data_IF_738930583150
#
_entry.id   IF_738930583150
#
_cell.length_a   1.000
_cell.length_b   1.000
_cell.length_c   1.000
_cell.angle_alpha   90.00
_cell.angle_beta   90.00
_cell.angle_gamma   90.00
#
_symmetry.space_group_name_H-M   'P 1'
#
loop_
_entity.id
_entity.type
_entity.pdbx_description
1 polymer ?
#
# COMPACT_ATOMS: atom_id res chain seq x y z
N UNK A 1 0.73 4.52 4.81
CA UNK A 1 1.75 4.88 6.10
C UNK A 1 3.16 5.42 5.59
N UNK A 2 3.31 5.56 4.58
CA UNK A 2 4.43 6.32 4.23
C UNK A 2 4.32 6.98 2.56
N UNK A 3 4.59 8.34 2.63
CA UNK A 3 4.36 9.27 1.40
C UNK A 3 5.95 9.39 0.92
N UNK A 4 5.84 8.85 -0.66
CA UNK A 4 7.51 8.99 -1.10
C UNK A 4 6.94 9.73 -2.63
N UNK A 5 8.01 10.39 -3.13
CA UNK A 5 8.03 11.30 -4.40
C UNK A 5 8.71 10.44 -5.53
N UNK A 6 8.76 10.36 -6.56
CA UNK A 6 9.32 10.12 -7.69
C UNK A 6 9.32 10.63 -9.03
N UNK A 7 10.27 11.46 -9.48
CA UNK A 7 9.74 12.52 -10.26
C UNK A 7 8.89 13.14 -9.84
N UNK A 8 7.60 13.35 -11.01
CA UNK A 8 6.14 14.28 -10.79
C UNK A 8 5.30 13.62 -9.73
N UNK A 9 5.35 12.38 -9.80
CA UNK A 9 4.10 11.53 -9.06
C UNK A 9 4.44 11.34 -7.17
N UNK A 10 3.45 11.19 -6.67
CA UNK A 10 3.59 11.05 -5.27
C UNK A 10 2.83 9.84 -5.45
N UNK A 11 3.35 9.00 -4.15
CA UNK A 11 3.08 7.86 -4.41
C UNK A 11 2.87 7.25 -2.40
N UNK A 12 1.84 7.04 -2.41
CA UNK A 12 1.06 6.66 -0.72
C UNK A 12 1.25 5.38 -1.09
N UNK A 13 2.11 4.74 0.00
CA UNK A 13 2.67 3.40 -0.15
C UNK A 13 2.17 2.39 1.44
N UNK A 14 1.34 1.59 1.04
CA UNK A 14 -0.07 1.18 2.09
C UNK A 14 1.56 -0.25 2.71
N UNK A 15 1.82 -0.28 4.07
CA UNK A 15 2.72 -1.31 4.34
C UNK A 15 1.94 -2.32 5.18
N UNK A 16 1.61 -3.85 4.74
CA UNK A 16 1.07 -4.84 5.23
C UNK A 16 1.76 -5.96 5.83
N UNK A 17 2.06 -6.51 6.65
CA UNK A 17 2.63 -7.34 7.56
C UNK A 17 1.61 -8.37 8.21
N UNK A 18 2.59 -9.66 7.42
CA UNK A 18 1.39 -11.15 8.00
C UNK A 18 2.43 -11.63 7.86
N UNK A 19 2.13 -12.57 9.13
CA UNK A 19 2.94 -13.89 10.04
C UNK A 19 2.47 -15.25 9.32
N UNK A 20 1.26 -15.37 8.69
CA UNK A 20 1.16 -16.21 7.84
C UNK A 20 0.29 -16.22 6.32
N UNK A 21 0.66 -17.14 5.99
CA UNK A 21 0.34 -17.03 4.20
C UNK A 21 -1.31 -17.77 3.85
N UNK A 22 -1.92 -18.01 5.07
CA UNK A 22 -3.10 -19.00 5.25
C UNK A 22 -4.00 -18.30 5.06
N UNK A 23 -4.16 -16.83 4.44
CA UNK A 23 -5.49 -16.68 4.33
C UNK A 23 -5.34 -16.07 3.17
N UNK A 24 -4.51 -16.26 2.10
CA UNK A 24 -5.03 -15.99 0.26
C UNK A 24 -3.65 -14.94 0.26
N UNK A 25 -3.48 -14.63 -1.08
CA UNK A 25 -2.57 -13.63 -1.32
C UNK A 25 -2.73 -12.52 -0.59
N UNK A 26 -1.09 -12.25 -0.99
CA UNK A 26 -1.09 -10.78 0.11
C UNK A 26 -1.41 -9.25 0.10
N UNK A 27 -1.98 -9.44 -1.60
CA UNK A 27 -3.19 -8.37 -2.27
C UNK A 27 -4.51 -8.72 -1.57
N UNK A 28 -5.33 -9.88 -1.38
CA UNK A 28 -6.47 -10.32 -1.14
C UNK A 28 -6.69 -9.65 0.12
N UNK A 29 -5.11 -9.30 1.41
CA UNK A 29 -5.93 -8.81 2.67
C UNK A 29 -6.11 -7.11 2.68
N UNK A 30 -5.93 -6.84 1.43
CA UNK A 30 -7.23 -5.04 1.26
C UNK A 30 -8.21 -5.62 1.04
N UNK A 31 -9.16 -5.13 1.93
CA UNK A 31 -10.84 -5.25 1.19
C UNK A 31 -10.91 -4.15 0.66
N UNK A 32 -11.97 -4.41 0.09
CA UNK A 32 -12.97 -3.42 -0.68
C UNK A 32 -13.17 -2.10 0.45
N UNK A 33 -13.47 -1.77 1.16
CA UNK A 33 -13.40 -1.12 2.29
C UNK A 33 -12.34 -0.45 2.71
N UNK A 34 -11.40 -1.24 2.76
CA UNK A 34 -9.89 -0.76 2.91
C UNK A 34 -9.76 0.00 1.85
N UNK A 35 -9.55 -0.69 0.44
CA UNK A 35 -9.24 0.41 -0.75
C UNK A 35 -9.87 1.78 -0.57
N UNK A 36 -11.17 1.79 -0.88
CA UNK A 36 -12.51 2.42 -0.81
C UNK A 36 -11.57 3.64 0.62
N UNK A 37 -11.41 3.44 1.44
CA UNK A 37 -10.63 4.51 2.38
C UNK A 37 -9.25 4.97 2.41
N UNK A 38 -8.36 4.20 1.66
CA UNK A 38 -6.93 4.60 1.16
C UNK A 38 -7.35 5.50 -0.25
N UNK A 39 -8.16 5.61 -0.96
CA UNK A 39 -8.32 6.17 -2.02
C UNK A 39 -8.77 7.69 -1.57
N UNK A 40 -10.02 7.59 -0.59
CA UNK A 40 -10.48 8.85 -0.14
C UNK A 40 -9.53 9.63 0.36
N UNK A 41 -8.78 8.99 1.00
CA UNK A 41 -7.72 9.70 2.11
C UNK A 41 -6.80 10.01 1.20
N UNK A 42 -6.23 9.37 0.58
CA UNK A 42 -4.85 10.07 -0.61
C UNK A 42 -5.64 11.09 -1.56
N UNK A 43 -7.49 11.03 -2.23
CA UNK A 43 -7.54 11.99 -2.97
C UNK A 43 -7.56 13.34 -1.66
N UNK A 44 -7.88 13.38 -0.68
CA UNK A 44 -8.21 14.28 0.16
C UNK A 44 -6.91 14.82 0.51
N UNK A 45 -5.27 14.29 0.84
CA UNK A 45 -4.30 14.35 0.65
C UNK A 45 -3.56 15.92 -0.45
N UNK A 46 -4.13 14.94 -1.59
CA UNK A 46 -3.88 15.37 -2.64
C UNK A 46 -4.29 16.50 -3.23
N UNK A 47 -5.63 16.73 -2.98
CA UNK A 47 -6.55 17.87 -2.88
C UNK A 47 -5.95 19.26 -2.08
N UNK A 48 -5.64 19.11 -0.82
CA UNK A 48 -4.86 20.25 0.02
C UNK A 48 -3.73 20.30 -0.30
N UNK A 49 -2.71 19.33 -0.78
CA UNK A 49 -1.51 20.08 -1.47
C UNK A 49 -1.10 20.13 -2.67
N UNK A 50 -2.86 20.28 -3.47
CA UNK A 50 -2.18 20.58 -4.92
C UNK A 50 -1.39 19.33 -5.69
N UNK A 51 -1.70 18.29 -5.34
CA UNK A 51 -0.67 17.61 -6.11
C UNK A 51 -1.77 16.68 -7.07
N UNK A 52 -1.35 16.65 -8.71
CA UNK A 52 -1.78 16.17 -9.74
C UNK A 52 -1.15 14.69 -9.79
N UNK A 53 -0.73 14.01 -9.54
CA UNK A 53 -0.50 12.87 -10.42
C UNK A 53 0.01 12.31 -8.86
N UNK A 54 -0.70 11.28 -8.51
CA UNK A 54 -0.10 10.32 -7.26
C UNK A 54 -0.88 8.97 -7.35
N UNK A 55 -0.51 7.90 -7.20
CA UNK A 55 -0.75 6.69 -7.20
C UNK A 55 -0.82 5.84 -5.79
N UNK A 56 -1.33 4.69 -5.61
CA UNK A 56 -0.98 4.28 -4.40
C UNK A 56 -0.42 2.67 -4.42
N UNK A 57 0.83 2.22 -3.61
CA UNK A 57 1.51 1.29 -3.60
C UNK A 57 1.27 0.63 -2.37
N UNK A 58 1.66 -0.99 -2.78
CA UNK A 58 1.51 -1.70 -1.63
C UNK A 58 2.32 -2.68 -1.28
N UNK A 59 2.98 -2.75 0.21
CA UNK A 59 3.88 -3.28 0.39
C UNK A 59 3.59 -4.49 1.36
N UNK A 60 3.84 -5.81 0.69
CA UNK A 60 3.58 -7.17 1.72
C UNK A 60 4.40 -7.77 2.25
N UNK A 61 4.73 -7.78 3.46
CA UNK A 61 5.97 -8.87 4.59
C UNK A 61 5.16 -9.62 4.49
N UNK A 62 5.70 -10.57 4.43
CA UNK A 62 5.21 -12.30 4.99
C UNK A 62 6.50 -12.49 5.82
N UNK A 63 6.24 -13.44 6.62
CA UNK A 63 6.86 -14.41 7.24
C UNK A 63 6.55 -15.19 9.05
N UNK A 64 7.14 -15.83 8.94
CA UNK A 64 7.33 -15.95 11.16
C UNK A 64 8.75 -15.13 11.39
N UNK A 65 8.72 -15.16 12.84
CA UNK A 65 9.54 -14.33 13.38
C UNK A 65 11.60 -15.23 12.90
N UNK A 66 11.24 -16.48 12.92
CA UNK A 66 11.95 -16.94 12.68
C UNK A 66 12.82 -17.48 11.61
N UNK A 67 11.78 -16.94 10.63
CA UNK A 67 12.34 -17.08 9.09
C UNK A 67 12.61 -15.62 8.26
N UNK A 68 13.19 -15.63 7.14
CA UNK A 68 13.50 -14.61 6.81
C UNK A 68 12.23 -13.97 6.29
N UNK A 69 11.40 -12.53 5.84
CA UNK A 69 10.20 -12.55 5.41
C UNK A 69 10.72 -12.14 3.89
N UNK A 70 9.54 -12.56 3.76
CA UNK A 70 9.48 -12.18 1.70
C UNK A 70 8.47 -10.62 1.81
N UNK A 71 9.27 -9.84 0.75
CA UNK A 71 8.45 -8.64 0.31
C UNK A 71 8.47 -8.65 -0.60
N UNK A 72 6.89 -8.18 -0.89
CA UNK A 72 6.45 -7.87 -1.86
C UNK A 72 6.10 -6.90 -2.45
N UNK A 73 6.82 -6.18 -3.84
CA UNK A 73 5.81 -4.19 -3.56
C UNK A 73 5.13 -4.82 -4.89
N UNK A 74 3.32 -4.22 -4.62
CA UNK A 74 2.55 -3.65 -5.81
C UNK A 74 2.49 -2.34 -6.22
N UNK A 75 3.07 -2.09 -7.25
CA UNK A 75 3.12 -1.02 -7.89
C UNK A 75 1.87 -0.76 -8.09
N UNK A 76 1.01 0.74 -7.62
CA UNK A 76 -0.13 0.92 -8.43
C UNK A 76 -1.63 0.34 -8.66
N UNK A 77 -1.48 -0.25 -6.95
CA UNK A 77 -1.93 -1.51 -6.47
C UNK A 77 -3.59 -1.28 -6.43
N UNK A 78 -4.25 -0.09 -5.98
CA UNK A 78 -5.25 0.59 -5.86
C UNK A 78 -6.07 1.67 -6.76
#
# INVERSE_FOLDING_TARGET
DVIAKQNDITIFIEVKTRTSNTMGLPEEAITLRKREHMLAAADHYAAENKIDHWQIDVIAIEGKPSMKPVITYFENAI
#
